data_IF_793553525164
#
_entry.id   IF_793553525164
#
_cell.length_a   1.000
_cell.length_b   1.000
_cell.length_c   1.000
_cell.angle_alpha   90.00
_cell.angle_beta   90.00
_cell.angle_gamma   90.00
#
_symmetry.space_group_name_H-M   'P 1'
#
loop_
_entity.id
_entity.type
_entity.pdbx_description
1 polymer ?
#
# COMPACT_ATOMS: atom_id res chain seq x y z
N UNK A 1 -20.45 -6.32 20.13
CA UNK A 1 -20.02 -7.51 20.33
C UNK A 1 -18.36 -7.26 21.04
N UNK A 2 -18.11 -7.89 21.83
CA UNK A 2 -16.97 -7.71 22.75
C UNK A 2 -15.64 -9.24 22.65
N UNK A 3 -14.62 -8.56 22.63
CA UNK A 3 -13.61 -9.91 23.26
C UNK A 3 -13.66 -10.69 24.55
N UNK A 4 -13.82 -11.77 24.66
CA UNK A 4 -14.21 -12.66 25.64
C UNK A 4 -13.11 -12.27 26.83
N UNK A 5 -13.89 -12.15 27.97
CA UNK A 5 -13.67 -11.61 29.35
C UNK A 5 -12.17 -12.40 29.62
N UNK A 6 -11.87 -13.74 29.22
CA UNK A 6 -10.77 -14.52 29.47
C UNK A 6 -9.93 -13.77 28.87
N UNK A 7 -9.61 -13.54 27.54
CA UNK A 7 -8.75 -12.91 26.49
C UNK A 7 -7.93 -11.41 27.23
N UNK A 8 -9.16 -10.43 27.81
CA UNK A 8 -8.81 -9.31 28.11
C UNK A 8 -8.27 -9.26 29.55
N UNK A 9 -8.20 -10.44 30.18
CA UNK A 9 -7.69 -10.68 31.88
C UNK A 9 -5.98 -11.28 31.32
N UNK A 10 -5.68 -11.94 30.38
CA UNK A 10 -4.94 -12.48 30.40
C UNK A 10 -3.81 -11.15 29.81
N UNK A 11 -4.49 -10.31 28.90
CA UNK A 11 -3.99 -9.09 27.78
C UNK A 11 -3.52 -8.25 29.24
N UNK A 12 -4.08 -8.31 30.29
CA UNK A 12 -3.99 -6.93 31.13
C UNK A 12 -3.16 -7.54 31.82
N UNK A 13 -2.91 -9.30 32.77
CA UNK A 13 -2.11 -9.57 33.58
C UNK A 13 -0.17 -9.52 32.51
N UNK A 14 -0.64 -9.74 31.54
CA UNK A 14 0.90 -9.63 30.58
C UNK A 14 0.98 -8.10 30.60
N UNK A 15 0.31 -7.15 30.17
CA UNK A 15 0.51 -5.65 30.54
C UNK A 15 1.08 -5.44 31.72
N UNK A 16 0.25 -5.52 33.11
CA UNK A 16 0.47 -5.20 34.40
C UNK A 16 2.32 -6.14 34.82
N UNK A 17 2.80 -7.06 34.07
CA UNK A 17 3.78 -7.89 34.08
C UNK A 17 5.34 -7.10 33.42
N UNK A 18 4.78 -6.58 32.64
CA UNK A 18 5.69 -6.23 31.57
C UNK A 18 5.74 -4.50 32.32
N UNK A 19 5.19 -3.60 32.17
CA UNK A 19 5.15 -2.23 32.55
C UNK A 19 4.90 -1.95 34.06
N UNK A 20 5.12 -3.05 34.72
CA UNK A 20 4.71 -2.93 36.40
C UNK A 20 4.30 -2.04 37.10
N UNK A 21 4.83 -1.09 37.92
CA UNK A 21 4.23 0.53 38.35
C UNK A 21 3.73 1.27 37.41
N UNK A 22 4.42 1.07 36.23
CA UNK A 22 4.01 2.79 35.01
C UNK A 22 2.67 1.66 34.69
N UNK A 23 2.34 0.50 34.24
CA UNK A 23 0.85 0.30 34.13
C UNK A 23 0.02 0.82 35.15
N UNK A 24 0.05 0.57 36.60
CA UNK A 24 -1.08 1.03 37.74
C UNK A 24 -0.85 2.47 37.83
N UNK A 25 -0.11 3.46 37.27
CA UNK A 25 0.05 4.73 37.30
C UNK A 25 -0.77 5.08 36.43
N UNK A 26 -0.90 4.56 35.27
CA UNK A 26 -1.70 4.69 33.82
C UNK A 26 -3.43 4.70 33.59
N UNK A 27 -3.33 3.39 34.30
CA UNK A 27 -5.21 3.01 34.75
C UNK A 27 -5.68 4.76 36.03
N UNK A 28 -4.91 5.06 36.54
CA UNK A 28 -5.40 5.50 37.98
C UNK A 28 -6.40 4.97 39.22
N UNK A 29 -6.94 6.24 39.25
CA UNK A 29 -8.23 5.66 39.85
C UNK A 29 -9.91 5.03 39.03
N UNK A 30 -9.34 4.52 38.17
CA UNK A 30 -10.85 4.16 37.03
C UNK A 30 -11.18 2.54 37.88
N UNK A 31 -12.22 2.29 38.02
CA UNK A 31 -12.43 1.17 38.16
C UNK A 31 -11.86 -0.07 37.35
N UNK A 32 -11.32 -0.71 37.59
CA UNK A 32 -10.36 -1.59 36.60
C UNK A 32 -11.26 -2.57 35.17
N UNK A 33 -12.85 -3.13 36.04
CA UNK A 33 -13.79 -3.74 35.44
C UNK A 33 -13.98 -2.69 34.20
N UNK A 34 -13.79 -1.64 34.47
CA UNK A 34 -14.80 -0.62 33.26
C UNK A 34 -13.73 0.01 32.04
N UNK A 35 -12.72 -0.13 32.33
CA UNK A 35 -11.53 -0.06 32.19
C UNK A 35 -11.36 -1.26 31.36
N UNK A 36 -11.35 -2.32 31.70
CA UNK A 36 -11.66 -3.74 31.01
C UNK A 36 -12.59 -3.79 29.53
N UNK A 37 -13.80 -3.57 30.37
CA UNK A 37 -14.91 -3.80 29.24
C UNK A 37 -14.71 -2.72 28.20
N UNK A 38 -14.07 -1.31 28.04
CA UNK A 38 -13.57 -0.68 27.35
C UNK A 38 -12.62 -0.98 26.11
N UNK A 39 -11.59 -1.41 26.86
CA UNK A 39 -10.89 -2.52 26.09
C UNK A 39 -11.64 -3.43 25.10
N UNK A 40 -12.33 -4.17 25.90
CA UNK A 40 -12.96 -5.44 25.20
C UNK A 40 -14.22 -4.54 24.11
N UNK A 41 -14.76 -3.67 24.11
CA UNK A 41 -15.51 -3.08 22.90
C UNK A 41 -14.24 -2.68 21.97
N UNK A 42 -12.92 -1.60 22.31
CA UNK A 42 -11.88 -1.42 21.12
C UNK A 42 -11.59 -2.74 20.31
N UNK A 43 -11.45 -3.35 21.43
CA UNK A 43 -10.22 -4.43 20.48
C UNK A 43 -11.43 -5.77 20.18
N UNK A 44 -12.93 -5.77 19.76
CA UNK A 44 -14.13 -6.45 19.30
C UNK A 44 -13.68 -6.82 18.33
N UNK A 45 -12.76 -6.65 16.92
CA UNK A 45 -12.97 -6.51 15.70
C UNK A 45 -11.91 -7.59 15.83
N UNK A 46 -10.74 -7.88 16.38
CA UNK A 46 -9.77 -8.91 16.65
C UNK A 46 -10.32 -10.52 17.32
N UNK A 47 -11.59 -10.20 17.83
CA UNK A 47 -12.25 -11.59 18.57
C UNK A 47 -13.17 -12.36 17.54
N UNK A 48 -12.95 -12.22 16.27
CA UNK A 48 -14.08 -12.53 15.31
C UNK A 48 -13.19 -13.51 14.54
N UNK A 49 -12.61 -13.92 14.42
CA UNK A 49 -11.29 -15.09 14.27
C UNK A 49 -10.28 -14.98 14.27
N UNK A 50 -9.53 -16.59 14.19
CA UNK A 50 -8.37 -17.11 15.01
C UNK A 50 -7.36 -15.98 14.32
N UNK A 51 -7.32 -16.05 13.18
CA UNK A 51 -6.25 -14.74 12.66
C UNK A 51 -6.49 -13.52 13.03
N UNK A 52 -7.30 -12.96 13.51
CA UNK A 52 -7.39 -11.63 14.22
C UNK A 52 -6.74 -11.50 15.67
N UNK A 53 -7.23 -12.82 16.32
CA UNK A 53 -6.43 -12.88 17.41
C UNK A 53 -4.96 -13.09 17.42
N UNK A 54 -4.51 -13.25 16.40
CA UNK A 54 -2.97 -13.56 16.51
C UNK A 54 -2.07 -12.05 15.79
N UNK A 55 -2.98 -11.11 15.57
CA UNK A 55 -2.55 -10.08 15.97
C UNK A 55 -2.38 -9.45 17.03
N UNK A 56 -3.05 -9.56 18.18
CA UNK A 56 -3.07 -9.25 19.95
C UNK A 56 -1.72 -10.23 19.64
N UNK A 57 -1.17 -10.97 19.71
CA UNK A 57 -0.08 -12.04 20.16
C UNK A 57 0.83 -11.55 19.71
N UNK A 58 0.91 -10.94 18.30
CA UNK A 58 2.23 -9.97 17.71
C UNK A 58 2.16 -8.83 18.86
N UNK A 59 1.31 -8.41 18.86
CA UNK A 59 1.68 -7.10 19.74
C UNK A 59 1.60 -6.79 20.87
N UNK A 60 1.61 -8.26 21.44
CA UNK A 60 2.15 -8.65 23.03
C UNK A 60 3.62 -8.54 23.24
N UNK A 61 4.16 -8.94 22.05
CA UNK A 61 5.70 -9.33 21.52
C UNK A 61 6.42 -8.25 20.97
N UNK A 62 5.49 -7.16 21.06
CA UNK A 62 6.00 -5.95 20.07
C UNK A 62 5.51 -4.63 20.62
N UNK A 63 5.56 -4.83 22.51
CA UNK A 63 5.11 -3.48 23.22
C UNK A 63 6.12 -2.66 23.17
N UNK A 64 5.88 -1.42 23.13
CA UNK A 64 6.24 -0.17 23.40
C UNK A 64 6.88 0.16 24.71
N UNK A 65 8.00 1.16 25.14
CA UNK A 65 8.69 1.15 25.82
C UNK A 65 7.63 2.22 27.03
N UNK A 66 6.78 2.58 26.87
CA UNK A 66 5.29 3.24 27.66
C UNK A 66 4.08 1.88 27.63
N UNK A 67 3.37 2.31 28.78
CA UNK A 67 2.39 1.49 28.73
C UNK A 67 1.22 2.28 27.65
N UNK A 68 0.71 1.33 26.90
CA UNK A 68 -0.07 1.62 25.80
C UNK A 68 -1.84 1.91 26.57
N UNK A 69 -2.65 3.15 25.66
CA UNK A 69 -3.90 2.75 25.91
C UNK A 69 -4.71 2.20 24.85
N UNK A 70 -5.66 1.70 25.36
CA UNK A 70 -6.41 1.05 24.89
C UNK A 70 -6.28 1.37 22.92
N UNK A 71 -7.00 2.64 22.21
CA UNK A 71 -7.08 2.81 21.11
C UNK A 71 -5.72 2.69 20.64
N UNK A 72 -4.15 3.11 21.46
CA UNK A 72 -2.58 2.65 20.65
C UNK A 72 -2.76 1.56 20.73
N UNK A 73 -2.77 0.59 21.51
CA UNK A 73 -3.11 -0.71 21.63
C UNK A 73 -3.37 -1.62 20.57
N UNK A 74 -4.65 -0.87 19.62
CA UNK A 74 -5.30 -1.55 18.80
C UNK A 74 -4.22 -1.21 17.15
N UNK A 75 -3.88 0.31 17.63
CA UNK A 75 -3.34 0.74 15.85
C UNK A 75 -2.06 -0.38 16.02
N UNK A 76 -1.27 -0.56 17.15
CA UNK A 76 -0.44 -1.34 16.96
C UNK A 76 -0.73 -2.93 16.58
N UNK A 77 -1.71 -3.49 16.76
CA UNK A 77 -2.43 -4.94 16.61
C UNK A 77 -2.48 -4.57 15.02
N UNK A 78 -2.61 -3.40 14.69
CA UNK A 78 -2.82 -3.24 12.95
C UNK A 78 -1.65 -3.22 12.26
N UNK A 79 -0.80 -2.86 12.64
CA UNK A 79 0.67 -3.22 11.75
C UNK A 79 1.23 -4.86 12.49
N UNK A 80 0.73 -5.40 13.12
CA UNK A 80 0.86 -6.85 12.31
C UNK A 80 1.19 -7.41 11.17
N UNK A 81 2.40 -8.02 10.71
CA UNK A 81 2.45 -8.36 9.22
C UNK A 81 0.90 -9.20 9.07
N UNK A 82 0.17 -9.51 8.04
CA UNK A 82 -0.57 -10.25 7.43
C UNK A 82 -0.18 -11.43 7.15
N UNK A 83 -0.94 -12.55 7.86
CA UNK A 83 -0.13 -14.01 8.10
C UNK A 83 -0.17 -14.41 6.41
N UNK A 84 1.24 -14.81 6.14
CA UNK A 84 1.17 -15.54 4.65
C UNK A 84 0.00 -16.67 4.48
N UNK A 85 -0.97 -16.26 4.01
CA UNK A 85 -2.00 -17.38 3.63
C UNK A 85 -1.45 -18.27 2.31
N UNK A 86 -1.14 -19.30 2.90
CA UNK A 86 -1.02 -20.37 1.61
C UNK A 86 -1.42 -20.31 0.30
N UNK A 87 -0.74 -19.57 -1.06
CA UNK A 87 -2.22 -19.76 -1.54
C UNK A 87 -2.10 -20.90 -2.49
N UNK A 88 -3.25 -21.20 -2.51
CA UNK A 88 -3.83 -22.24 -3.44
C UNK A 88 -2.81 -22.52 -4.74
N UNK A 89 -2.77 -23.48 -4.97
CA UNK A 89 -1.94 -23.80 -6.24
C UNK A 89 -3.23 -23.23 -7.37
N UNK A 90 -2.45 -22.47 -8.19
CA UNK A 90 -3.21 -21.65 -9.18
C UNK A 90 -3.42 -22.74 -10.13
N UNK A 91 -4.88 -22.78 -10.57
CA UNK A 91 -4.86 -23.48 -11.68
C UNK A 91 -4.39 -23.48 -12.86
N UNK A 92 -3.51 -24.43 -13.38
CA UNK A 92 -2.52 -23.94 -14.52
C UNK A 92 -3.78 -23.37 -15.29
N UNK A 93 -3.72 -21.99 -16.44
CA UNK A 93 -4.43 -21.62 -16.90
C UNK A 93 -4.59 -22.40 -18.44
N UNK A 94 -5.82 -23.19 -18.70
CA UNK A 94 -5.58 -24.02 -20.10
C UNK A 94 -4.89 -23.12 -21.58
N UNK A 95 -4.07 -23.67 -21.84
CA UNK A 95 -3.09 -23.18 -23.05
C UNK A 95 -3.93 -22.33 -24.51
N UNK A 96 -4.76 -23.32 -24.44
CA UNK A 96 -5.82 -22.71 -25.72
C UNK A 96 -6.49 -22.13 -25.21
N UNK A 97 -7.15 -21.42 -24.04
CA UNK A 97 -7.98 -20.37 -23.74
C UNK A 97 -7.17 -19.14 -23.63
N UNK A 98 -5.51 -19.32 -23.23
CA UNK A 98 -5.03 -18.23 -23.31
C UNK A 98 -4.46 -18.02 -24.61
N UNK A 99 -4.47 -18.69 -25.24
CA UNK A 99 -4.00 -18.60 -26.89
C UNK A 99 -5.43 -17.99 -27.85
N UNK A 100 -6.34 -18.51 -27.47
CA UNK A 100 -7.74 -17.95 -27.79
C UNK A 100 -8.10 -16.33 -27.59
N UNK A 101 -7.97 -15.94 -26.39
CA UNK A 101 -8.08 -14.91 -25.65
C UNK A 101 -7.11 -13.52 -25.97
N UNK A 102 -5.96 -14.43 -26.11
CA UNK A 102 -4.53 -13.39 -26.80
C UNK A 102 -5.23 -12.61 -28.04
N UNK A 103 -5.38 -13.61 -29.15
CA UNK A 103 -5.78 -14.12 -30.39
C UNK A 103 -6.76 -12.56 -30.86
N UNK A 104 -7.78 -12.83 -29.30
CA UNK A 104 -9.03 -11.83 -29.25
C UNK A 104 -8.30 -10.01 -28.94
N UNK A 105 -7.46 -10.09 -28.15
CA UNK A 105 -6.92 -8.80 -27.71
C UNK A 105 -5.73 -8.50 -28.93
N UNK A 106 -5.61 -9.27 -29.85
CA UNK A 106 -4.96 -9.04 -31.41
C UNK A 106 -5.20 -7.13 -31.85
N UNK A 107 -6.22 -6.97 -31.76
CA UNK A 107 -6.78 -5.40 -32.30
C UNK A 107 -6.20 -4.45 -31.44
N UNK A 108 -5.57 -4.57 -29.57
CA UNK A 108 -5.36 -4.03 -28.93
C UNK A 108 -3.55 -3.87 -29.22
N UNK A 109 -2.75 -5.23 -29.22
CA UNK A 109 -1.75 -4.94 -29.50
C UNK A 109 -1.32 -4.24 -31.08
N UNK A 110 -1.69 -2.90 -31.27
CA UNK A 110 -0.89 -2.23 -32.10
C UNK A 110 0.57 -2.25 -31.76
N UNK A 111 1.45 -2.28 -32.35
CA UNK A 111 2.54 -2.51 -32.52
C UNK A 111 2.89 -0.95 -31.71
N UNK A 112 4.51 -1.62 -30.77
CA UNK A 112 4.66 -0.02 -30.04
C UNK A 112 5.22 0.68 -30.60
N UNK A 113 5.46 1.03 -31.69
CA UNK A 113 5.46 2.21 -32.69
C UNK A 113 4.95 3.33 -32.28
N UNK A 114 3.74 3.93 -31.41
CA UNK A 114 3.15 4.89 -30.82
C UNK A 114 3.96 4.94 -29.40
N UNK A 115 4.93 3.99 -29.11
CA UNK A 115 5.89 4.00 -27.88
C UNK A 115 7.14 3.86 -28.16
N UNK A 116 7.81 4.51 -29.46
CA UNK A 116 9.22 4.21 -29.57
C UNK A 116 9.66 5.43 -28.76
N UNK A 117 10.96 5.72 -28.85
CA UNK A 117 11.67 6.90 -27.78
C UNK A 117 11.53 7.81 -28.80
N UNK A 118 10.81 7.76 -30.44
CA UNK A 118 10.42 9.11 -31.77
C UNK A 118 8.99 9.36 -31.58
N UNK A 119 8.08 8.65 -30.77
CA UNK A 119 6.63 8.85 -31.34
C UNK A 119 6.47 10.32 -30.74
N UNK A 120 6.47 10.66 -29.80
CA UNK A 120 5.74 11.70 -28.58
C UNK A 120 6.82 12.87 -29.37
N UNK A 121 7.46 12.67 -30.19
CA UNK A 121 8.37 14.15 -30.89
C UNK A 121 7.80 14.40 -32.18
N UNK A 122 7.02 13.55 -32.79
CA UNK A 122 6.92 13.69 -34.80
C UNK A 122 6.34 14.86 -34.90
N UNK A 123 5.38 15.88 -33.70
CA UNK A 123 4.62 17.42 -33.89
C UNK A 123 5.81 18.05 -33.86
N UNK A 124 7.62 18.10 -32.79
CA UNK A 124 8.42 18.79 -33.65
C UNK A 124 8.94 18.95 -34.54
N UNK A 125 9.52 17.66 -35.51
CA UNK A 125 10.02 17.32 -36.38
C UNK A 125 8.81 17.96 -38.23
N UNK A 126 7.56 17.85 -37.78
CA UNK A 126 6.38 18.27 -38.43
C UNK A 126 6.34 20.16 -38.79
N UNK A 127 6.93 20.68 -37.67
CA UNK A 127 6.55 22.09 -37.12
C UNK A 127 8.17 22.58 -38.08
N UNK A 128 9.12 21.96 -37.51
CA UNK A 128 10.27 22.40 -38.44
C UNK A 128 10.15 22.16 -39.78
N UNK A 129 9.91 21.06 -40.29
CA UNK A 129 9.74 20.89 -42.11
C UNK A 129 8.83 21.65 -42.45
N UNK A 130 7.87 22.44 -42.13
CA UNK A 130 7.06 23.51 -42.37
C UNK A 130 8.01 24.75 -42.42
N UNK A 131 8.14 25.16 -41.44
CA UNK A 131 9.63 26.04 -41.46
C UNK A 131 10.74 26.23 -42.41
N UNK A 132 11.06 25.08 -42.75
CA UNK A 132 11.95 24.85 -43.66
C UNK A 132 11.37 25.10 -45.59
N UNK A 133 10.22 24.45 -45.68
CA UNK A 133 9.57 24.94 -46.56
C UNK A 133 8.67 26.37 -46.86
N UNK A 134 8.74 27.47 -46.02
CA UNK A 134 8.83 29.04 -45.92
C UNK A 134 7.80 29.14 -44.91
N UNK A 135 6.81 28.42 -44.64
CA UNK A 135 6.12 28.69 -43.83
C UNK A 135 6.01 29.33 -42.79
N UNK A 136 5.19 30.31 -42.05
CA UNK A 136 5.53 31.46 -41.47
C UNK A 136 4.69 30.81 -39.98
N UNK A 137 5.84 30.62 -39.32
CA UNK A 137 5.37 29.56 -37.98
C UNK A 137 5.98 31.15 -36.54
N UNK A 138 5.13 30.98 -35.94
CA UNK A 138 5.19 31.84 -34.72
C UNK A 138 6.69 31.65 -34.03
N UNK A 139 7.05 32.45 -33.83
CA UNK A 139 9.08 32.59 -33.21
C UNK A 139 9.09 31.26 -31.88
N UNK A 140 7.86 31.88 -30.84
CA UNK A 140 8.14 30.59 -29.85
C UNK A 140 7.79 29.53 -30.06
N UNK A 141 7.10 28.76 -30.97
CA UNK A 141 6.44 27.78 -31.65
C UNK A 141 7.52 27.18 -32.15
N UNK A 142 8.67 27.43 -32.80
CA UNK A 142 10.01 27.20 -33.16
C UNK A 142 10.91 26.61 -32.32
N UNK A 143 11.09 27.56 -31.46
CA UNK A 143 11.80 27.22 -30.02
C UNK A 143 11.57 26.03 -29.76
N UNK A 144 10.35 26.06 -29.13
CA UNK A 144 9.73 25.14 -28.45
C UNK A 144 9.97 23.85 -29.70
N UNK A 145 9.51 23.50 -30.12
CA UNK A 145 10.13 22.33 -31.37
C UNK A 145 11.48 22.06 -31.54
N UNK A 146 12.40 22.96 -31.57
CA UNK A 146 13.95 22.75 -32.19
C UNK A 146 14.09 22.33 -30.35
N UNK A 147 13.75 22.12 -28.99
CA UNK A 147 14.25 22.38 -27.70
C UNK A 147 14.05 20.68 -27.27
N UNK A 148 12.77 20.33 -28.00
CA UNK A 148 12.33 19.13 -27.61
C UNK A 148 12.67 17.98 -28.74
N UNK A 149 13.26 18.51 -29.98
CA UNK A 149 14.25 17.75 -30.87
C UNK A 149 15.65 17.46 -30.25
N UNK A 150 16.39 18.80 -29.53
CA UNK A 150 17.29 18.68 -29.21
C UNK A 150 17.79 17.69 -27.84
N UNK A 151 16.43 17.55 -26.57
CA UNK A 151 16.46 16.78 -25.53
C UNK A 151 16.82 15.35 -25.52
N UNK A 152 16.51 14.63 -26.87
CA UNK A 152 17.01 13.65 -27.26
C UNK A 152 19.06 13.20 -27.22
N UNK A 153 19.58 14.22 -27.23
CA UNK A 153 20.84 14.10 -27.63
C UNK A 153 21.60 14.15 -26.28
N UNK A 154 20.68 14.31 -25.25
CA UNK A 154 21.50 14.26 -23.39
C UNK A 154 21.23 12.64 -23.27
N UNK A 155 21.86 11.58 -23.41
CA UNK A 155 21.51 10.48 -22.32
C UNK A 155 21.57 10.69 -20.89
N UNK A 156 20.77 10.72 -19.79
CA UNK A 156 20.97 11.12 -18.70
C UNK A 156 22.13 10.56 -18.05
N UNK A 157 23.58 11.89 -17.26
CA UNK A 157 24.21 11.27 -17.09
C UNK A 157 24.30 11.34 -15.26
N UNK A 158 23.89 9.77 -15.19
CA UNK A 158 24.03 9.10 -13.55
C UNK A 158 24.79 10.36 -12.82
#
# INVERSE_FOLDING_TARGET
MSLPNKAIDHLFQRLSGVYMAAWDRELGNSPLNDVKSAWAHELAEFGRSHEAMTRIAWALDNLPDRPPSAPAFKRLCRQAPAAETPQLPMPKADPERVKAELAKMGHLRKPAESSSAGYHKQWAHRILGRHAQGDKILPYTLKCAQDAVRSHLQPEVA
#
